data_IF_672140141308
#
_entry.id   IF_672140141308
#
_cell.length_a   1.000
_cell.length_b   1.000
_cell.length_c   1.000
_cell.angle_alpha   90.00
_cell.angle_beta   90.00
_cell.angle_gamma   90.00
#
_symmetry.space_group_name_H-M   'P 1'
#
loop_
_entity.id
_entity.type
_entity.pdbx_description
1 polymer ?
#
# COMPACT_ATOMS: atom_id res chain seq x y z
N UNK A 1 -26.60 14.04 18.47
CA UNK A 1 -26.50 15.44 17.15
C UNK A 1 -25.11 14.64 17.22
N UNK A 2 -24.85 15.15 15.60
CA UNK A 2 -23.69 15.06 14.71
C UNK A 2 -24.22 14.99 13.92
N UNK A 3 -25.05 15.84 13.30
CA UNK A 3 -25.43 16.42 12.31
C UNK A 3 -24.78 17.74 11.37
N UNK A 4 -23.93 17.48 10.43
CA UNK A 4 -22.81 18.65 9.93
C UNK A 4 -21.78 17.80 9.70
N UNK A 5 -21.72 17.49 8.27
CA UNK A 5 -21.14 17.92 6.89
C UNK A 5 -21.25 16.68 5.85
N UNK A 6 -22.88 16.81 5.41
CA UNK A 6 -23.23 16.38 4.06
C UNK A 6 -23.26 17.36 3.09
N UNK A 7 -23.06 18.39 3.00
CA UNK A 7 -22.82 19.25 2.37
C UNK A 7 -21.40 19.42 2.00
N UNK A 8 -20.48 19.96 3.25
CA UNK A 8 -19.11 19.70 2.24
C UNK A 8 -18.53 18.84 1.41
N UNK A 9 -19.47 17.65 1.54
CA UNK A 9 -18.77 16.52 0.73
C UNK A 9 -19.18 16.21 -0.93
N UNK A 10 -20.49 16.97 -1.12
CA UNK A 10 -20.83 17.67 -2.35
C UNK A 10 -20.25 18.67 -3.23
N UNK A 11 -19.29 19.63 -2.53
CA UNK A 11 -19.32 20.64 -2.78
C UNK A 11 -17.99 20.13 -3.71
N UNK A 12 -17.21 19.22 -3.19
CA UNK A 12 -15.88 18.91 -3.39
C UNK A 12 -15.80 18.00 -4.76
N UNK A 13 -17.04 17.32 -5.03
CA UNK A 13 -17.32 16.48 -6.09
C UNK A 13 -17.42 17.32 -7.18
N UNK A 14 -17.97 18.36 -7.12
CA UNK A 14 -18.42 19.31 -8.27
C UNK A 14 -17.24 20.49 -8.78
N UNK A 15 -16.17 20.40 -8.22
CA UNK A 15 -15.23 21.04 -8.74
C UNK A 15 -14.09 20.56 -9.51
N UNK A 16 -13.96 19.38 -9.22
CA UNK A 16 -13.03 18.60 -10.10
C UNK A 16 -14.14 17.15 -10.86
N UNK A 17 -13.43 17.04 -11.86
CA UNK A 17 -14.40 16.49 -12.77
C UNK A 17 -13.85 14.35 -12.16
N UNK A 18 -14.47 14.32 -11.01
CA UNK A 18 -14.58 13.21 -10.43
C UNK A 18 -15.10 11.81 -10.55
N UNK A 19 -14.43 11.21 -11.73
CA UNK A 19 -14.70 10.43 -12.57
C UNK A 19 -14.69 9.10 -11.49
N UNK A 20 -16.44 9.11 -11.33
CA UNK A 20 -16.81 7.91 -10.11
C UNK A 20 -16.20 6.52 -10.29
N UNK A 21 -15.80 6.25 -11.85
CA UNK A 21 -14.82 4.70 -11.97
C UNK A 21 -13.31 5.00 -11.28
N UNK A 22 -12.91 6.40 -10.68
CA UNK A 22 -11.70 6.51 -10.58
C UNK A 22 -11.77 7.21 -8.57
N UNK A 23 -12.70 6.57 -8.05
CA UNK A 23 -12.52 6.88 -6.86
C UNK A 23 -11.22 6.25 -6.24
N UNK A 24 -10.26 7.49 -5.82
CA UNK A 24 -8.85 7.06 -5.12
C UNK A 24 -8.83 5.50 -4.60
N UNK A 25 -7.95 4.56 -5.05
CA UNK A 25 -7.44 3.80 -4.49
C UNK A 25 -7.01 3.65 -3.03
N UNK A 26 -6.57 4.70 -2.96
CA UNK A 26 -6.00 5.93 -1.96
C UNK A 26 -6.66 5.28 0.02
N UNK A 27 -8.21 5.56 -0.69
CA UNK A 27 -8.71 4.76 1.00
C UNK A 27 -8.57 3.83 1.33
N UNK A 28 -9.14 2.93 -0.03
CA UNK A 28 -9.54 1.43 0.07
C UNK A 28 -8.09 0.79 0.27
N UNK A 29 -7.01 0.93 -0.07
CA UNK A 29 -5.45 0.94 0.55
C UNK A 29 -4.96 1.09 1.96
N UNK A 30 -5.34 2.39 2.59
CA UNK A 30 -5.27 2.54 4.22
C UNK A 30 -5.41 1.61 4.38
N UNK A 31 -6.97 1.45 4.78
CA UNK A 31 -7.41 -0.21 5.87
C UNK A 31 -6.33 -1.33 5.37
N UNK A 32 -6.26 -1.30 3.85
CA UNK A 32 -5.88 -3.13 3.76
C UNK A 32 -4.01 -3.01 4.51
N UNK A 33 -3.64 -2.04 3.67
CA UNK A 33 -2.09 -1.86 4.55
C UNK A 33 -2.43 -1.87 5.97
N UNK A 34 -3.62 -1.50 7.07
CA UNK A 34 -3.13 -1.59 8.09
C UNK A 34 -3.69 -2.82 8.54
N UNK A 35 -4.35 -3.78 8.11
CA UNK A 35 -4.89 -5.13 8.08
C UNK A 35 -3.55 -5.71 7.64
N UNK A 36 -2.41 -5.82 6.63
CA UNK A 36 -1.39 -6.30 6.05
C UNK A 36 -0.19 -6.23 7.46
N UNK A 37 -0.11 -4.78 7.77
CA UNK A 37 0.37 -4.70 9.13
C UNK A 37 0.18 -5.40 10.29
N UNK A 38 -1.49 -5.90 10.42
CA UNK A 38 -1.74 -6.66 11.58
C UNK A 38 -1.20 -8.02 11.43
N UNK A 39 -1.87 -8.68 10.25
CA UNK A 39 -1.23 -9.68 9.92
C UNK A 39 0.13 -10.22 10.28
N UNK A 40 1.12 -9.25 9.58
CA UNK A 40 2.67 -9.12 10.30
C UNK A 40 2.95 -9.59 11.60
N UNK A 41 1.91 -8.76 12.68
CA UNK A 41 2.22 -8.69 13.80
C UNK A 41 1.86 -9.71 14.28
N UNK A 42 0.85 -10.26 14.06
CA UNK A 42 0.50 -11.56 14.56
C UNK A 42 1.12 -12.89 14.10
N UNK A 43 1.97 -13.12 12.89
CA UNK A 43 2.76 -14.13 12.40
C UNK A 43 1.58 -15.09 11.59
N UNK A 44 0.57 -14.12 11.06
CA UNK A 44 0.05 -14.32 10.06
C UNK A 44 0.62 -14.30 8.66
N UNK A 45 1.44 -14.61 8.34
CA UNK A 45 2.05 -13.94 7.00
C UNK A 45 1.42 -14.48 5.74
N UNK A 46 1.04 -15.56 5.92
CA UNK A 46 0.12 -16.23 4.13
C UNK A 46 -0.89 -15.26 4.48
N UNK A 47 -1.46 -14.77 5.02
CA UNK A 47 -2.58 -13.67 5.07
C UNK A 47 -2.11 -12.46 4.81
N UNK A 48 -1.25 -12.27 5.45
CA UNK A 48 -0.58 -10.92 4.82
C UNK A 48 0.56 -10.79 3.66
N UNK A 49 0.76 -12.05 2.89
CA UNK A 49 1.19 -12.08 1.50
C UNK A 49 0.12 -12.09 0.61
N UNK A 50 -1.03 -12.36 1.08
CA UNK A 50 -2.10 -12.57 -0.01
C UNK A 50 -2.86 -11.20 -0.55
N UNK A 51 -2.90 -10.60 1.08
CA UNK A 51 -2.92 -8.87 0.65
C UNK A 51 -2.66 -7.92 -0.02
N UNK A 52 -1.22 -8.09 0.52
CA UNK A 52 0.21 -7.26 -0.14
C UNK A 52 -0.18 -7.47 -2.08
N UNK A 53 0.39 -8.71 -2.28
CA UNK A 53 0.13 -8.94 -3.52
C UNK A 53 -1.18 -8.33 -4.43
N UNK A 54 -2.17 -8.73 -3.85
CA UNK A 54 -3.45 -7.78 -4.34
C UNK A 54 -3.55 -6.68 -4.68
N UNK A 55 -2.77 -5.50 -3.64
CA UNK A 55 -2.43 -4.21 -3.35
C UNK A 55 -1.19 -3.71 -4.36
N UNK A 56 -0.12 -4.76 -4.65
CA UNK A 56 0.84 -3.99 -5.37
C UNK A 56 1.03 -4.17 -7.14
N UNK A 57 -0.22 -4.80 -7.65
CA UNK A 57 -0.51 -4.84 -9.21
C UNK A 57 -1.27 -3.63 -9.42
N UNK A 58 -1.95 -3.02 -8.42
CA UNK A 58 -3.18 -1.44 -8.36
C UNK A 58 -1.72 -0.25 -8.79
N UNK A 59 -1.18 -0.62 -7.23
CA UNK A 59 -0.43 0.62 -7.11
C UNK A 59 0.93 0.72 -8.52
N UNK A 60 1.61 -0.31 -8.92
CA UNK A 60 2.45 -0.25 -10.08
C UNK A 60 1.54 0.45 -11.15
N UNK A 61 0.30 -0.27 -11.75
CA UNK A 61 -0.28 0.42 -12.65
C UNK A 61 -0.88 1.47 -12.80
N UNK A 62 -1.24 2.09 -11.43
CA UNK A 62 -1.55 3.31 -11.07
C UNK A 62 -0.48 4.45 -10.99
N UNK A 63 1.38 3.77 -11.19
CA UNK A 63 2.04 4.55 -11.23
C UNK A 63 2.39 5.29 -10.01
N UNK A 64 1.64 5.06 -8.83
CA UNK A 64 1.98 5.09 -7.14
C UNK A 64 3.16 4.28 -6.77
N UNK A 65 4.24 4.96 -7.71
CA UNK A 65 5.84 4.38 -7.03
C UNK A 65 5.67 4.39 -5.14
N UNK A 66 5.68 5.34 -5.04
CA UNK A 66 5.60 5.68 -3.36
C UNK A 66 5.00 4.46 -2.76
N UNK A 67 3.79 4.51 -3.00
CA UNK A 67 3.04 3.31 -2.77
C UNK A 67 3.55 1.75 -2.86
N UNK A 68 3.82 1.30 -4.18
CA UNK A 68 4.52 0.11 -4.55
C UNK A 68 5.93 0.08 -3.66
N UNK A 69 6.81 0.68 -3.37
CA UNK A 69 8.13 0.53 -2.30
C UNK A 69 7.38 -0.03 -1.13
N UNK A 70 6.54 0.90 0.11
CA UNK A 70 5.85 0.57 1.02
C UNK A 70 5.29 -0.64 1.03
N UNK A 71 3.99 -1.21 0.27
CA UNK A 71 3.87 -2.24 0.06
C UNK A 71 4.82 -3.65 -0.18
N UNK A 72 5.77 -3.42 -1.25
CA UNK A 72 7.04 -4.54 -1.20
C UNK A 72 7.81 -4.66 0.17
N UNK A 73 7.90 -3.33 0.86
CA UNK A 73 8.60 -3.74 1.90
C UNK A 73 7.93 -4.25 2.77
N UNK A 74 6.32 -4.12 3.21
CA UNK A 74 6.07 -4.80 4.04
C UNK A 74 5.64 -6.46 3.15
N UNK A 75 5.84 -6.42 1.81
CA UNK A 75 5.87 -8.10 1.38
C UNK A 75 6.85 -8.25 2.11
N UNK A 76 8.37 -7.69 1.72
CA UNK A 76 9.55 -8.72 2.75
C UNK A 76 9.53 -9.12 3.89
N UNK A 77 9.02 -8.35 4.68
CA UNK A 77 8.51 -8.87 6.14
C UNK A 77 7.88 -9.58 6.60
N UNK A 78 6.72 -9.89 5.57
CA UNK A 78 5.67 -11.11 5.57
C UNK A 78 6.44 -12.30 5.39
N UNK A 79 7.19 -12.08 4.00
CA UNK A 79 8.17 -13.65 4.00
C UNK A 79 9.23 -13.70 4.68
N UNK A 80 9.91 -12.96 5.22
CA UNK A 80 10.72 -13.04 6.00
C UNK A 80 10.44 -13.58 7.28
N UNK A 81 9.07 -13.06 8.05
CA UNK A 81 8.28 -13.28 9.11
C UNK A 81 8.06 -15.34 8.92
N UNK A 82 7.23 -15.32 7.53
CA UNK A 82 7.20 -16.55 7.35
C UNK A 82 8.25 -17.58 6.78
N UNK A 83 10.16 -17.15 7.26
CA UNK A 83 11.12 -18.02 7.37
C UNK A 83 11.56 -17.78 5.36
N UNK A 84 10.59 -17.79 4.74
CA UNK A 84 11.12 -17.21 3.17
C UNK A 84 11.90 -16.74 2.85
N UNK A 85 13.63 -16.63 2.89
CA UNK A 85 14.35 -15.75 2.53
C UNK A 85 14.23 -15.44 1.43
N UNK A 86 14.43 -15.99 0.56
CA UNK A 86 14.75 -16.02 -0.69
C UNK A 86 13.51 -14.33 -1.03
N UNK A 87 12.48 -15.01 -1.24
CA UNK A 87 10.78 -14.01 -1.53
C UNK A 87 11.54 -12.88 -0.57
N UNK A 88 11.79 -12.80 0.30
CA UNK A 88 12.06 -11.32 1.19
C UNK A 88 13.26 -10.65 0.60
N UNK A 89 14.19 -11.29 0.49
CA UNK A 89 15.25 -10.70 -0.35
C UNK A 89 14.85 -9.94 -1.97
N UNK A 90 13.98 -10.55 -2.63
CA UNK A 90 13.27 -10.47 -3.97
C UNK A 90 12.41 -8.97 -3.94
N UNK A 91 11.70 -9.05 -2.47
CA UNK A 91 10.43 -8.38 -2.60
C UNK A 91 11.48 -6.63 -2.56
N UNK A 92 12.80 -6.87 -1.45
CA UNK A 92 12.95 -5.79 -0.59
C UNK A 92 14.41 -5.02 -1.98
N UNK A 93 14.62 -6.00 -3.19
CA UNK A 93 15.48 -5.86 -4.28
C UNK A 93 14.98 -5.23 -5.08
N UNK A 94 13.07 -5.37 -5.27
CA UNK A 94 12.13 -4.69 -5.84
C UNK A 94 11.92 -3.22 -5.81
N UNK A 95 11.82 -2.87 -4.39
CA UNK A 95 11.70 -1.85 -3.26
C UNK A 95 13.04 -1.01 -3.23
N UNK A 96 14.10 -1.37 -3.65
CA UNK A 96 15.34 -0.31 -3.14
C UNK A 96 15.51 -0.59 -5.13
N UNK A 97 15.51 -1.38 -5.84
CA UNK A 97 15.27 -0.60 -7.21
C UNK A 97 14.76 0.53 -7.36
N UNK A 98 13.39 0.31 -7.27
CA UNK A 98 12.51 1.90 -7.27
C UNK A 98 12.36 2.56 -6.59
N UNK A 99 13.34 2.66 -5.44
CA UNK A 99 13.60 4.18 -5.13
C UNK A 99 15.10 4.15 -5.24
N UNK A 100 15.86 4.00 -5.72
CA UNK A 100 17.06 4.58 -6.17
C UNK A 100 17.56 5.15 -6.73
N UNK A 101 16.44 5.71 -7.59
CA UNK A 101 16.71 7.06 -8.83
C UNK A 101 16.03 8.44 -7.87
N UNK A 102 15.26 7.71 -7.06
CA UNK A 102 14.60 9.25 -5.89
C UNK A 102 15.14 9.43 -5.01
N UNK A 103 16.77 9.02 -4.46
CA UNK A 103 17.58 8.91 -3.45
C UNK A 103 16.89 8.51 -1.97
N UNK A 104 15.52 7.99 -2.36
CA UNK A 104 14.99 7.81 -0.73
C UNK A 104 15.89 6.33 0.17
N UNK A 105 17.01 7.30 0.77
CA UNK A 105 17.35 6.37 1.54
C UNK A 105 16.60 6.71 3.16
N UNK A 106 15.58 7.23 3.05
CA UNK A 106 14.90 7.31 4.26
C UNK A 106 13.41 6.75 4.80
N UNK A 107 13.30 5.61 4.09
CA UNK A 107 12.16 4.64 4.07
C UNK A 107 12.83 3.18 4.76
N UNK A 108 14.34 3.11 4.62
CA UNK A 108 14.73 2.36 5.24
C UNK A 108 15.76 1.77 6.19
N UNK A 109 15.65 3.31 7.08
CA UNK A 109 16.40 3.20 8.23
C UNK A 109 15.35 3.02 9.47
#
# INVERSE_FOLDING_TARGET
>A
MAQGNLESASYWVNERDLDIDNIPFYLDCLEHIGVARVFIRQENWKEAISILEQLIEPARLGGDITREIELLILQALAFHSGGDKDQALASLEKALTLGEPRGYCRIFV
#
